data_IF_136987175664
#
_entry.id   IF_136987175664
#
_cell.length_a   1.000
_cell.length_b   1.000
_cell.length_c   1.000
_cell.angle_alpha   90.00
_cell.angle_beta   90.00
_cell.angle_gamma   90.00
#
_symmetry.space_group_name_H-M   'P 1'
#
loop_
_entity.id
_entity.type
_entity.pdbx_description
1 polymer ?
#
# COMPACT_ATOMS: atom_id res chain seq x y z
N UNK A 1 19.54 -26.90 -10.17
CA UNK A 1 20.40 -25.93 -9.35
C UNK A 1 19.42 -25.99 -8.38
N UNK A 2 19.74 -26.15 -6.64
CA UNK A 2 18.68 -25.96 -5.69
C UNK A 2 17.97 -24.43 -6.35
N UNK A 3 16.61 -24.64 -6.15
CA UNK A 3 15.99 -23.34 -6.06
C UNK A 3 16.04 -22.66 -4.74
N UNK A 4 15.78 -21.63 -4.88
CA UNK A 4 15.67 -20.39 -3.49
C UNK A 4 15.04 -20.87 -2.84
N UNK A 5 13.78 -20.73 -3.70
CA UNK A 5 12.42 -20.66 -2.94
C UNK A 5 12.26 -22.67 -2.34
N UNK A 6 12.27 -23.66 -2.79
CA UNK A 6 12.56 -24.86 -1.78
C UNK A 6 13.72 -25.07 -1.09
N UNK A 7 14.71 -24.08 -0.81
CA UNK A 7 16.11 -24.31 0.45
C UNK A 7 14.76 -23.57 1.75
N UNK A 8 14.65 -22.59 0.78
CA UNK A 8 14.15 -21.09 2.06
C UNK A 8 12.53 -22.18 2.89
N UNK A 9 11.90 -22.93 2.02
CA UNK A 9 10.65 -23.95 3.02
C UNK A 9 11.22 -24.93 4.07
N UNK A 10 12.76 -25.07 3.80
CA UNK A 10 13.28 -26.06 4.88
C UNK A 10 13.01 -25.24 6.06
N UNK A 11 12.65 -25.46 7.47
CA UNK A 11 12.83 -24.83 8.64
C UNK A 11 14.56 -24.52 9.28
N UNK A 12 14.96 -25.59 8.50
CA UNK A 12 16.82 -25.13 8.75
C UNK A 12 17.31 -24.21 7.91
N UNK A 13 17.05 -23.63 7.06
CA UNK A 13 17.33 -22.62 6.21
C UNK A 13 17.26 -21.38 7.09
N UNK A 14 16.51 -21.32 7.89
CA UNK A 14 16.51 -19.70 8.61
C UNK A 14 16.84 -19.91 10.15
N UNK A 15 17.27 -18.36 10.72
CA UNK A 15 17.74 -18.30 11.48
C UNK A 15 17.14 -18.77 13.01
N UNK A 16 15.75 -18.53 12.45
CA UNK A 16 15.15 -18.63 14.09
C UNK A 16 14.10 -20.18 14.09
N UNK A 17 14.03 -20.57 15.11
CA UNK A 17 13.26 -22.36 15.34
C UNK A 17 11.91 -21.79 14.92
N UNK A 18 12.15 -22.83 13.84
CA UNK A 18 10.64 -23.06 13.31
C UNK A 18 9.75 -24.11 13.24
N UNK A 19 8.22 -24.76 13.41
CA UNK A 19 8.44 -26.23 12.72
C UNK A 19 8.19 -26.16 11.35
N UNK A 20 7.63 -25.34 10.99
CA UNK A 20 7.20 -25.03 9.37
C UNK A 20 7.28 -23.61 8.74
N UNK A 21 7.20 -23.66 7.05
CA UNK A 21 7.30 -22.54 6.78
C UNK A 21 6.54 -22.72 5.78
N UNK A 22 5.44 -21.63 5.37
CA UNK A 22 4.79 -21.83 4.04
C UNK A 22 5.43 -20.12 3.17
N UNK A 23 4.50 -20.24 1.92
CA UNK A 23 5.35 -19.15 0.76
C UNK A 23 4.16 -18.38 0.99
N UNK A 24 4.30 -16.91 0.30
CA UNK A 24 3.24 -16.47 -0.29
C UNK A 24 4.07 -15.66 -1.01
N UNK A 25 3.35 -15.96 -2.13
CA UNK A 25 4.10 -14.38 -3.41
C UNK A 25 3.36 -13.68 -3.58
N UNK A 26 4.03 -12.79 -3.92
CA UNK A 26 3.25 -11.32 -4.74
C UNK A 26 4.38 -10.90 -6.09
N UNK A 27 3.72 -9.95 -6.89
CA UNK A 27 4.67 -9.67 -7.90
C UNK A 27 5.65 -9.16 -8.02
N UNK A 28 5.83 -8.50 -6.78
CA UNK A 28 7.45 -8.14 -6.50
C UNK A 28 7.97 -8.92 -5.25
N UNK A 29 7.66 -9.86 -4.83
CA UNK A 29 8.29 -10.27 -3.08
C UNK A 29 8.12 -11.81 -3.06
N UNK A 30 8.83 -12.66 -2.48
CA UNK A 30 8.46 -13.78 -2.27
C UNK A 30 8.24 -13.60 -0.37
N UNK A 31 7.23 -14.13 0.16
CA UNK A 31 7.36 -13.86 1.56
C UNK A 31 7.23 -14.98 2.58
N UNK A 32 8.13 -15.68 3.24
CA UNK A 32 7.94 -16.95 4.00
C UNK A 32 7.48 -16.81 5.21
N UNK A 33 6.79 -17.45 5.27
CA UNK A 33 5.71 -17.34 6.49
C UNK A 33 6.55 -18.55 8.31
N UNK A 34 7.11 -18.48 9.22
CA UNK A 34 7.34 -19.11 10.19
C UNK A 34 6.56 -18.85 11.02
N UNK A 35 6.89 -19.76 12.48
CA UNK A 35 5.67 -19.31 13.54
C UNK A 35 5.54 -18.26 13.72
N UNK A 36 6.68 -18.08 14.20
CA UNK A 36 7.14 -16.46 14.94
C UNK A 36 7.37 -14.87 14.16
N UNK A 37 8.11 -15.41 12.40
CA UNK A 37 8.44 -14.23 12.29
C UNK A 37 8.17 -14.61 10.36
N UNK A 38 8.20 -13.96 9.77
CA UNK A 38 8.07 -13.19 8.35
C UNK A 38 9.26 -12.96 7.86
N UNK A 39 9.56 -13.34 6.95
CA UNK A 39 10.92 -13.14 6.09
C UNK A 39 10.78 -12.94 4.64
N UNK A 40 10.34 -11.13 4.07
CA UNK A 40 10.44 -11.10 3.03
C UNK A 40 11.24 -10.37 2.13
N UNK A 41 11.29 -11.61 1.01
CA UNK A 41 12.57 -11.19 0.23
C UNK A 41 11.89 -10.45 -1.43
N UNK A 42 12.40 -9.79 -2.18
CA UNK A 42 12.34 -9.24 -3.16
C UNK A 42 12.29 -9.57 -4.58
N UNK A 43 11.52 -9.65 -5.08
CA UNK A 43 11.53 -10.18 -6.99
C UNK A 43 12.83 -9.58 -7.58
N UNK A 44 13.70 -10.11 -8.54
CA UNK A 44 14.41 -9.17 -9.20
C UNK A 44 13.66 -8.96 -10.81
N UNK A 45 12.82 -7.99 -10.43
CA UNK A 45 11.52 -7.16 -11.17
C UNK A 45 12.02 -5.56 -11.90
N UNK A 46 11.49 -5.57 -13.01
CA UNK A 46 11.70 -3.79 -13.58
C UNK A 46 9.99 -3.59 -13.83
N UNK A 47 9.22 -2.78 -13.36
CA UNK A 47 7.82 -2.51 -13.49
C UNK A 47 8.18 -0.54 -14.30
N UNK A 48 8.68 -0.57 -14.29
CA UNK A 48 8.69 1.04 -14.99
C UNK A 48 8.84 1.86 -13.17
N UNK A 49 7.82 1.73 -12.60
CA UNK A 49 7.42 2.20 -11.54
C UNK A 49 8.40 1.90 -9.91
N UNK A 50 9.18 0.55 -10.10
CA UNK A 50 9.72 0.18 -9.27
C UNK A 50 10.90 -0.14 -9.92
N UNK A 51 12.09 -0.86 -9.42
CA UNK A 51 13.20 -1.00 -10.13
C UNK A 51 13.89 -1.75 -9.04
N UNK A 52 14.13 -3.34 -9.23
CA UNK A 52 14.50 -4.52 -7.97
C UNK A 52 15.55 -5.31 -8.72
N UNK A 53 16.01 -4.81 -9.98
CA UNK A 53 17.10 -5.69 -11.05
C UNK A 53 18.31 -5.78 -10.15
N UNK A 54 18.99 -4.95 -9.85
CA UNK A 54 20.50 -5.66 -9.25
C UNK A 54 20.09 -5.65 -7.29
N UNK A 55 20.97 -6.58 -6.70
CA UNK A 55 20.94 -7.71 -5.45
C UNK A 55 21.32 -5.91 -4.78
N UNK A 56 21.65 -5.04 -5.49
CA UNK A 56 22.73 -3.57 -4.42
C UNK A 56 20.93 -2.88 -4.06
N UNK A 57 20.69 -2.59 -5.63
CA UNK A 57 18.56 -2.00 -4.97
C UNK A 57 18.11 -2.61 -3.91
N UNK A 58 18.17 -3.96 -3.98
CA UNK A 58 17.01 -4.90 -2.97
C UNK A 58 17.44 -4.83 -1.73
N UNK A 59 18.96 -4.96 -1.62
CA UNK A 59 19.89 -4.36 -0.34
C UNK A 59 18.89 -3.19 0.01
N UNK A 60 19.06 -2.15 -0.64
CA UNK A 60 18.59 -0.79 -0.58
C UNK A 60 17.68 -0.37 -0.33
N UNK A 61 16.28 -1.34 -0.60
CA UNK A 61 15.10 -1.19 -0.48
C UNK A 61 14.34 -2.10 0.89
N UNK A 62 15.21 -2.97 0.96
CA UNK A 62 15.21 -4.06 2.11
C UNK A 62 15.80 -3.08 3.84
N UNK A 63 16.53 -2.06 3.37
CA UNK A 63 16.70 -0.95 4.57
C UNK A 63 15.77 -0.40 4.60
N UNK A 64 15.60 0.33 3.57
CA UNK A 64 14.71 1.61 3.49
C UNK A 64 13.04 0.88 3.87
N UNK A 65 12.37 -0.44 3.35
CA UNK A 65 11.12 -0.79 3.76
C UNK A 65 11.43 -0.80 5.60
N UNK A 66 12.08 -1.50 6.47
CA UNK A 66 12.62 -1.68 7.40
C UNK A 66 12.64 0.15 8.14
N UNK A 67 13.40 0.62 7.64
CA UNK A 67 13.84 2.51 7.92
C UNK A 67 11.78 3.22 7.84
N UNK A 68 11.21 3.05 6.57
CA UNK A 68 10.06 3.49 7.10
C UNK A 68 8.63 2.90 7.26
N UNK A 69 9.01 1.87 7.73
CA UNK A 69 7.70 0.83 8.09
C UNK A 69 7.78 0.67 9.89
N UNK A 70 9.11 0.95 10.20
CA UNK A 70 9.57 1.39 11.98
C UNK A 70 9.08 2.89 12.63
N UNK A 71 8.54 3.82 11.38
CA UNK A 71 7.54 4.89 11.76
C UNK A 71 6.28 4.64 12.38
N UNK A 72 5.23 3.71 12.22
CA UNK A 72 4.33 2.86 12.58
C UNK A 72 4.30 1.47 12.88
N UNK A 73 5.57 0.60 12.73
CA UNK A 73 5.12 -0.58 13.37
C UNK A 73 6.65 -1.31 14.03
N UNK A 74 7.30 -0.50 14.65
CA UNK A 74 8.47 -0.12 15.44
C UNK A 74 8.75 -2.13 15.70
N UNK A 75 7.95 -2.16 16.71
CA UNK A 75 7.81 -4.01 17.09
C UNK A 75 7.44 -5.11 15.84
N UNK A 76 7.25 -4.81 14.78
CA UNK A 76 7.00 -5.93 13.73
C UNK A 76 8.44 -5.71 12.66
N UNK A 77 9.25 -4.51 12.19
CA UNK A 77 10.12 -4.53 11.56
C UNK A 77 11.81 -4.37 11.93
N UNK A 78 11.81 -5.93 11.66
CA UNK A 78 13.37 -6.09 13.25
C UNK A 78 14.76 -5.96 12.27
N UNK A 79 15.25 -6.30 11.52
CA UNK A 79 16.62 -6.26 10.61
C UNK A 79 16.47 -6.67 9.09
N UNK A 80 17.48 -6.72 8.52
CA UNK A 80 17.81 -7.23 6.81
C UNK A 80 19.21 -8.15 7.30
N UNK A 81 18.68 -9.04 6.79
CA UNK A 81 19.72 -10.32 7.04
C UNK A 81 19.87 -10.77 5.12
N UNK A 82 21.19 -11.12 5.32
CA UNK A 82 21.70 -11.87 4.03
C UNK A 82 21.30 -12.81 3.77
N UNK A 83 21.00 -13.91 2.76
CA UNK A 83 20.26 -14.51 2.18
C UNK A 83 21.76 -15.03 1.40
N UNK A 84 22.30 -16.29 1.95
CA UNK A 84 23.77 -17.26 1.81
C UNK A 84 23.84 -17.89 0.86
N UNK A 85 24.17 -18.34 -0.16
CA UNK A 85 24.61 -19.93 -0.90
C UNK A 85 25.97 -20.27 -0.48
N UNK A 86 26.09 -21.64 -0.26
CA UNK A 86 27.08 -22.22 -0.05
C UNK A 86 27.38 -23.39 -0.89
N UNK A 87 26.88 -22.91 -2.15
CA UNK A 87 27.16 -23.84 -3.15
C UNK A 87 26.01 -25.49 -3.19
N UNK A 88 25.08 -25.64 -2.10
CA UNK A 88 24.32 -26.60 -1.68
C UNK A 88 22.63 -26.39 -1.58
N UNK A 89 23.39 -25.17 -0.58
CA UNK A 89 21.54 -24.47 -0.19
C UNK A 89 21.67 -23.33 0.39
N UNK A 90 20.57 -22.45 -0.04
CA UNK A 90 20.82 -20.95 0.66
C UNK A 90 19.78 -21.08 2.40
N UNK A 91 20.42 -19.96 2.77
CA UNK A 91 19.76 -19.54 4.28
C UNK A 91 19.86 -18.46 4.31
N UNK A 92 18.70 -18.07 5.25
CA UNK A 92 18.65 -16.76 5.61
C UNK A 92 19.51 -16.45 6.84
N UNK A 93 20.34 -15.40 7.13
CA UNK A 93 21.10 -14.65 8.54
C UNK A 93 21.97 -15.89 8.46
N UNK A 94 22.97 -17.09 8.41
CA UNK A 94 23.42 -17.76 8.81
C UNK A 94 24.99 -17.71 8.04
N UNK A 95 25.87 -17.57 8.65
CA UNK A 95 27.04 -17.53 8.09
C UNK A 95 27.37 -18.73 6.80
N UNK A 96 28.28 -18.69 6.09
CA UNK A 96 29.00 -19.71 5.32
C UNK A 96 28.44 -19.70 3.89
N UNK A 97 28.32 -18.82 3.14
CA UNK A 97 28.15 -19.10 1.63
C UNK A 97 28.40 -17.17 0.94
N UNK A 98 28.10 -17.20 -0.33
CA UNK A 98 27.80 -15.79 -0.93
C UNK A 98 26.83 -15.32 -0.77
N UNK A 99 26.73 -13.92 -0.45
CA UNK A 99 24.98 -13.34 -0.31
C UNK A 99 24.50 -13.20 -1.61
N UNK A 100 23.68 -13.84 -1.83
CA UNK A 100 22.94 -14.04 -3.05
C UNK A 100 21.45 -13.11 -2.71
N UNK A 101 20.91 -13.27 -1.73
CA UNK A 101 19.74 -11.83 -1.75
C UNK A 101 19.95 -11.08 -0.06
N UNK A 102 18.85 -10.38 0.03
CA UNK A 102 18.48 -9.83 0.99
C UNK A 102 17.20 -10.37 1.63
N UNK A 103 16.43 -10.31 2.77
CA UNK A 103 15.84 -10.65 3.32
C UNK A 103 15.12 -9.37 4.61
N UNK A 104 14.09 -9.17 4.66
CA UNK A 104 13.16 -8.20 5.57
C UNK A 104 12.86 -9.43 6.39
N UNK A 105 13.30 -9.03 8.14
CA UNK A 105 12.89 -10.15 9.12
C UNK A 105 12.18 -9.74 9.67
N UNK A 106 10.33 -9.61 9.69
CA UNK A 106 9.63 -9.41 10.89
C UNK A 106 9.09 -10.13 11.77
N UNK A 107 8.09 -9.47 13.04
CA UNK A 107 7.93 -10.30 13.67
C UNK A 107 6.08 -10.79 12.98
N UNK A 108 5.89 -11.84 13.03
CA UNK A 108 4.60 -12.62 12.46
C UNK A 108 3.35 -11.86 13.17
N UNK A 109 2.01 -11.21 12.29
CA UNK A 109 1.23 -10.45 12.68
C UNK A 109 0.30 -11.71 12.75
N UNK A 110 -0.92 -11.79 13.80
CA UNK A 110 -1.89 -12.86 13.36
C UNK A 110 -2.75 -12.29 12.45
N UNK A 111 -3.27 -12.72 10.97
CA UNK A 111 -3.87 -12.33 10.05
C UNK A 111 -5.67 -11.97 10.97
N UNK A 112 -5.78 -12.70 12.11
CA UNK A 112 -7.51 -12.57 12.49
C UNK A 112 -7.22 -11.14 13.43
N UNK A 113 -6.09 -9.99 13.46
CA UNK A 113 -6.30 -9.11 13.90
C UNK A 113 -5.99 -8.22 12.73
N UNK A 114 -6.13 -8.53 11.59
CA UNK A 114 -5.88 -7.34 10.59
C UNK A 114 -7.24 -6.84 10.78
N UNK A 115 -7.01 -5.49 10.68
CA UNK A 115 -8.63 -4.01 11.07
C UNK A 115 -9.96 -5.17 9.47
N UNK A 116 -9.41 -5.68 8.31
CA UNK A 116 -10.15 -6.22 7.68
C UNK A 116 -10.68 -7.24 8.10
N UNK A 117 -10.00 -8.32 8.74
CA UNK A 117 -10.74 -9.47 9.41
C UNK A 117 -11.67 -9.07 10.28
N UNK A 118 -10.97 -8.10 11.20
CA UNK A 118 -12.09 -7.84 12.34
C UNK A 118 -13.36 -7.48 11.93
N UNK A 119 -13.38 -6.52 10.85
CA UNK A 119 -14.60 -5.66 10.05
C UNK A 119 -15.58 -6.90 9.16
N UNK A 120 -15.16 -7.58 8.97
CA UNK A 120 -15.60 -8.75 8.56
C UNK A 120 -16.59 -9.84 9.67
N UNK A 121 -16.04 -9.81 10.62
CA UNK A 121 -16.30 -10.73 11.83
C UNK A 121 -17.53 -9.57 12.91
N UNK A 122 -17.52 -8.36 12.77
CA UNK A 122 -18.45 -7.17 13.12
C UNK A 122 -17.69 -6.98 13.98
N UNK A 123 -16.17 -7.19 14.40
CA UNK A 123 -15.54 -7.07 15.81
C UNK A 123 -15.00 -5.52 16.05
N UNK A 124 -15.00 -4.88 14.41
CA UNK A 124 -14.47 -3.53 14.19
C UNK A 124 -15.52 -2.85 15.12
N UNK A 125 -14.80 -1.58 16.28
CA UNK A 125 -15.45 -0.92 16.68
C UNK A 125 -14.77 0.87 17.01
N UNK A 126 -15.68 1.75 17.33
CA UNK A 126 -15.33 3.21 17.40
C UNK A 126 -14.03 3.23 18.04
N UNK A 127 -13.67 2.67 19.00
CA UNK A 127 -12.48 2.86 19.58
C UNK A 127 -11.50 2.30 18.83
N UNK A 128 -11.98 1.67 18.13
CA UNK A 128 -10.36 1.19 17.04
C UNK A 128 -10.02 2.75 16.09
N UNK A 129 -11.51 2.69 15.76
CA UNK A 129 -11.42 3.36 14.50
C UNK A 129 -10.73 5.00 15.23
N UNK A 130 -11.18 5.14 16.79
CA UNK A 130 -10.58 6.49 16.90
C UNK A 130 -8.92 6.68 17.34
N UNK A 131 -8.73 5.07 17.91
CA UNK A 131 -7.11 4.82 17.66
C UNK A 131 -6.45 4.96 17.07
N UNK A 132 -6.75 4.45 15.66
CA UNK A 132 -6.71 5.00 13.67
C UNK A 132 -6.37 6.30 13.68
N UNK A 133 -7.28 7.16 14.20
CA UNK A 133 -7.27 8.23 13.88
C UNK A 133 -6.39 8.94 14.61
N UNK A 134 -6.19 8.72 15.49
CA UNK A 134 -5.28 9.58 16.48
C UNK A 134 -4.06 9.55 16.25
N UNK A 135 -3.71 7.79 15.73
CA UNK A 135 -1.91 7.51 15.50
C UNK A 135 -1.90 7.84 14.02
N UNK A 136 -2.71 7.80 13.13
CA UNK A 136 -2.53 8.45 11.74
C UNK A 136 -2.24 10.02 11.62
N UNK A 137 -3.08 10.72 12.72
CA UNK A 137 -2.88 12.27 12.78
C UNK A 137 -1.23 12.55 13.39
N UNK A 138 -1.09 11.95 14.29
CA UNK A 138 0.31 11.95 15.06
C UNK A 138 1.50 11.59 14.16
N UNK A 139 1.01 10.69 13.25
CA UNK A 139 2.28 10.50 12.15
C UNK A 139 2.49 11.85 11.09
N UNK A 140 1.28 11.95 10.47
CA UNK A 140 1.32 12.71 9.33
C UNK A 140 1.92 14.72 10.13
N UNK A 141 1.52 14.48 11.48
CA UNK A 141 2.25 15.59 12.02
C UNK A 141 3.49 16.20 12.12
N UNK A 142 4.21 14.19 12.33
CA UNK A 142 5.30 14.12 12.86
C UNK A 142 6.48 13.57 11.30
N UNK A 143 5.49 13.08 10.38
CA UNK A 143 6.36 12.64 9.29
C UNK A 143 6.89 13.99 8.55
N UNK A 144 8.42 13.29 7.93
CA UNK A 144 9.11 14.55 7.01
C UNK A 144 8.45 15.68 6.12
N UNK A 145 9.12 16.43 5.89
CA UNK A 145 7.96 17.67 5.30
C UNK A 145 9.40 18.39 4.92
N UNK A 146 9.75 18.74 3.60
CA UNK A 146 11.15 19.11 3.35
C UNK A 146 10.55 20.15 2.10
N UNK A 147 11.05 20.95 1.26
CA UNK A 147 11.07 21.89 0.08
C UNK A 147 10.51 20.54 -1.19
N UNK A 148 11.72 19.58 -1.29
CA UNK A 148 11.40 18.76 -2.26
C UNK A 148 10.25 17.75 -2.40
N UNK A 149 9.73 17.27 -0.89
CA UNK A 149 8.56 16.67 -0.96
C UNK A 149 7.79 17.48 -1.05
N UNK A 150 7.29 18.75 -0.59
CA UNK A 150 6.30 19.65 -0.56
C UNK A 150 6.07 19.77 -2.32
N UNK A 151 7.07 19.85 -3.15
CA UNK A 151 7.19 19.92 -4.83
C UNK A 151 6.16 18.56 -5.53
N UNK A 152 5.65 17.67 -4.40
CA UNK A 152 4.90 16.63 -5.25
C UNK A 152 3.23 17.28 -5.00
N UNK A 153 3.33 17.93 -3.74
CA UNK A 153 2.03 18.33 -3.18
C UNK A 153 1.53 18.91 -4.78
N UNK A 154 2.36 20.17 -5.43
CA UNK A 154 2.19 20.48 -6.58
C UNK A 154 0.91 20.27 -7.43
N UNK A 155 -0.20 20.82 -7.95
CA UNK A 155 -1.24 20.18 -8.59
C UNK A 155 -0.67 19.36 -9.96
N UNK A 156 0.26 20.32 -10.89
CA UNK A 156 0.99 19.76 -12.06
C UNK A 156 2.22 18.96 -11.62
N UNK A 157 2.12 18.38 -10.95
CA UNK A 157 3.29 17.54 -10.24
C UNK A 157 2.11 16.15 -9.61
N UNK A 158 1.40 15.94 -8.88
CA UNK A 158 0.43 15.01 -8.46
C UNK A 158 -0.59 14.22 -9.53
N UNK A 159 -0.82 15.71 -10.72
CA UNK A 159 -1.35 15.22 -12.17
C UNK A 159 -0.77 14.13 -12.85
N UNK A 160 0.24 14.09 -12.90
CA UNK A 160 1.25 12.85 -13.59
C UNK A 160 0.63 11.24 -12.86
N UNK A 161 0.50 11.42 -11.70
CA UNK A 161 0.04 9.77 -10.91
C UNK A 161 -1.70 9.84 -11.70
N UNK A 162 -2.14 10.59 -12.16
CA UNK A 162 -4.27 10.28 -12.73
C UNK A 162 -3.97 10.81 -13.90
N UNK A 163 -2.91 11.03 -14.85
CA UNK A 163 -2.98 11.18 -15.81
C UNK A 163 -2.27 9.63 -16.64
N UNK A 164 -1.10 8.94 -16.00
CA UNK A 164 -1.08 7.39 -16.22
C UNK A 164 -1.94 6.80 -15.79
N UNK A 165 -2.41 6.60 -14.45
CA UNK A 165 -3.77 5.71 -14.50
C UNK A 165 -4.66 5.72 -15.32
N UNK A 166 -4.76 6.78 -15.73
CA UNK A 166 -5.89 6.66 -16.90
C UNK A 166 -5.12 6.61 -18.74
N UNK A 167 -4.37 6.73 -18.87
CA UNK A 167 -3.22 5.97 -19.69
C UNK A 167 -3.16 4.68 -19.62
N UNK A 168 -2.30 4.21 -18.82
CA UNK A 168 -2.63 2.93 -18.41
C UNK A 168 -3.76 1.79 -18.56
N UNK A 169 -4.64 2.54 -18.30
CA UNK A 169 -6.25 1.74 -18.23
C UNK A 169 -6.90 1.65 -18.93
N UNK A 170 -6.46 2.43 -20.28
CA UNK A 170 -7.27 2.76 -21.93
C UNK A 170 -7.28 0.97 -22.05
N UNK A 171 -6.26 0.43 -22.22
CA UNK A 171 -6.27 -0.97 -22.70
C UNK A 171 -7.49 -1.90 -22.10
N UNK A 172 -8.07 -1.33 -20.66
CA UNK A 172 -9.39 -2.49 -20.29
C UNK A 172 -10.40 -1.74 -20.42
N UNK A 173 -10.51 -0.48 -21.11
CA UNK A 173 -11.66 -0.24 -21.37
C UNK A 173 -12.88 -1.74 -22.10
N UNK A 174 -13.66 -1.66 -21.67
CA UNK A 174 -14.96 -2.83 -22.05
C UNK A 174 -14.53 -3.90 -21.46
N UNK A 175 -13.73 -4.21 -20.59
CA UNK A 175 -13.07 -5.60 -19.52
C UNK A 175 -13.58 -5.37 -18.50
N UNK A 176 -12.62 -4.22 -17.58
CA UNK A 176 -13.06 -3.84 -16.28
C UNK A 176 -13.50 -2.36 -15.74
N UNK A 177 -13.54 -1.31 -16.57
CA UNK A 177 -14.01 -0.44 -16.78
C UNK A 177 -14.75 0.15 -18.26
N UNK A 178 -16.12 0.54 -17.60
CA UNK A 178 -16.93 0.90 -18.78
C UNK A 178 -16.25 1.91 -19.74
N UNK A 179 -16.53 2.41 -21.25
CA UNK A 179 -16.15 3.57 -21.39
C UNK A 179 -16.43 5.15 -21.25
N UNK A 180 -17.97 5.00 -20.44
CA UNK A 180 -18.84 5.92 -20.08
C UNK A 180 -18.51 6.26 -18.48
N UNK A 181 -18.08 5.40 -17.95
CA UNK A 181 -17.49 5.45 -16.67
C UNK A 181 -15.61 6.11 -16.64
N UNK A 182 -15.23 5.76 -17.54
CA UNK A 182 -13.46 6.23 -17.67
C UNK A 182 -14.04 7.63 -18.59
N UNK A 183 -14.39 8.11 -19.35
CA UNK A 183 -14.77 9.43 -19.69
C UNK A 183 -15.13 10.06 -18.79
N UNK A 184 -16.04 9.94 -17.91
CA UNK A 184 -16.97 10.62 -16.73
C UNK A 184 -15.71 10.84 -15.53
N UNK A 185 -14.89 9.74 -15.48
CA UNK A 185 -14.16 10.23 -14.18
C UNK A 185 -12.55 10.81 -14.94
N UNK A 186 -12.45 10.78 -16.16
CA UNK A 186 -11.66 11.41 -16.61
C UNK A 186 -12.06 12.97 -16.70
N UNK A 187 -12.51 13.51 -17.23
CA UNK A 187 -13.37 14.60 -17.37
C UNK A 187 -13.66 15.15 -15.98
N UNK A 188 -14.26 14.75 -14.72
CA UNK A 188 -13.89 15.11 -13.95
C UNK A 188 -12.92 15.57 -13.23
N UNK A 189 -11.99 14.42 -13.32
CA UNK A 189 -10.51 14.69 -12.35
C UNK A 189 -10.16 16.05 -12.98
N UNK A 190 -9.67 16.61 -14.42
CA UNK A 190 -9.92 17.57 -15.59
C UNK A 190 -10.01 18.23 -14.73
N UNK A 191 -11.23 18.75 -14.50
CA UNK A 191 -12.13 19.65 -14.18
C UNK A 191 -11.79 20.35 -12.73
N UNK A 192 -12.02 18.99 -12.10
CA UNK A 192 -11.63 19.41 -10.47
C UNK A 192 -9.72 20.20 -10.68
N UNK A 193 -8.58 19.80 -11.13
CA UNK A 193 -7.63 20.80 -11.13
C UNK A 193 -7.60 21.85 -11.27
N UNK A 194 -8.64 21.83 -12.57
CA UNK A 194 -8.95 23.53 -13.31
C UNK A 194 -9.69 24.39 -12.29
N UNK A 195 -10.61 23.61 -11.00
CA UNK A 195 -12.07 24.37 -10.87
C UNK A 195 -11.52 24.71 -8.93
N UNK A 196 -10.69 23.63 -8.63
CA UNK A 196 -9.99 23.70 -7.15
C UNK A 196 -8.19 23.42 -6.70
N UNK A 197 -7.87 23.76 -7.62
CA UNK A 197 -6.54 24.51 -7.54
C UNK A 197 -6.01 25.00 -6.12
N UNK A 198 -6.68 25.93 -5.36
CA UNK A 198 -6.69 26.39 -4.26
C UNK A 198 -6.34 25.23 -3.25
N UNK A 199 -6.96 24.63 -3.46
CA UNK A 199 -7.11 23.48 -2.45
C UNK A 199 -5.85 23.02 -2.09
N UNK A 200 -5.06 22.46 -3.46
CA UNK A 200 -4.14 21.81 -3.60
C UNK A 200 -2.69 22.69 -2.34
N UNK A 201 -2.97 24.42 -3.31
CA UNK A 201 -2.01 25.09 -2.80
C UNK A 201 -1.73 25.32 -1.40
N UNK A 202 -3.32 25.40 -0.85
CA UNK A 202 -3.90 26.11 0.49
C UNK A 202 -3.11 24.26 1.59
N UNK A 203 -3.16 23.46 0.65
CA UNK A 203 -2.54 22.23 1.45
C UNK A 203 -0.93 22.58 2.06
N UNK A 204 0.19 22.80 0.83
CA UNK A 204 1.24 23.02 0.58
C UNK A 204 1.78 24.39 1.81
N UNK A 205 0.83 25.35 1.14
CA UNK A 205 1.31 26.52 2.22
C UNK A 205 0.66 25.89 3.88
N UNK A 206 0.11 25.12 4.12
CA UNK A 206 -0.15 24.64 5.81
C UNK A 206 0.69 23.17 5.56
N UNK A 207 1.45 23.10 4.78
CA UNK A 207 2.72 21.89 5.27
C UNK A 207 2.07 20.76 5.23
N UNK A 208 1.27 20.50 4.72
CA UNK A 208 0.22 19.32 4.84
C UNK A 208 0.83 17.67 3.68
N UNK A 209 1.85 18.15 2.78
CA UNK A 209 2.88 17.08 2.02
C UNK A 209 4.05 16.80 2.73
N UNK A 210 3.72 15.37 3.05
CA UNK A 210 4.13 14.32 3.84
C UNK A 210 5.03 13.42 3.38
N UNK A 211 6.01 12.74 3.86
CA UNK A 211 6.42 11.62 3.69
C UNK A 211 5.13 10.34 4.13
N UNK A 212 4.42 10.24 3.66
CA UNK A 212 3.12 9.58 4.21
C UNK A 212 3.37 8.16 4.35
N UNK A 213 2.31 6.97 4.28
CA UNK A 213 2.43 5.56 4.44
C UNK A 213 2.26 5.18 3.08
N UNK A 214 1.46 6.13 1.83
CA UNK A 214 1.43 5.63 0.39
C UNK A 214 0.08 4.59 -0.10
N UNK A 215 0.46 3.63 0.96
CA UNK A 215 -0.65 2.45 0.85
C UNK A 215 -1.77 2.23 1.63
N UNK A 216 -2.54 2.91 2.08
CA UNK A 216 -3.30 2.72 4.12
C UNK A 216 -4.43 2.31 3.60
N UNK A 217 -4.46 1.13 3.50
CA UNK A 217 -5.83 0.30 3.86
C UNK A 217 -5.94 -0.78 4.36
N UNK A 218 -6.75 -1.38 4.33
CA UNK A 218 -7.25 -2.62 6.28
C UNK A 218 -6.42 -3.53 6.50
N UNK A 219 -6.16 -4.10 5.00
CA UNK A 219 -4.88 -5.14 5.06
C UNK A 219 -3.42 -4.93 5.48
N UNK A 220 -3.12 -3.60 5.59
CA UNK A 220 -2.04 -3.13 6.43
C UNK A 220 -2.25 -2.50 8.03
N UNK A 221 -3.71 -2.38 8.65
CA UNK A 221 -3.81 -1.74 9.71
C UNK A 221 -3.77 -3.23 10.90
N UNK A 222 -2.98 -3.40 12.05
CA UNK A 222 -2.81 -4.57 12.96
C UNK A 222 -3.75 -4.09 14.14
N UNK A 223 -4.39 -4.45 14.61
CA UNK A 223 -5.50 -4.12 15.63
C UNK A 223 -5.11 -5.22 16.49
N UNK A 224 -3.84 -4.96 16.87
CA UNK A 224 -3.22 -5.99 18.48
C UNK A 224 -3.55 -5.03 19.59
N UNK A 225 -2.29 -5.44 20.38
CA UNK A 225 -2.50 -4.59 21.92
C UNK A 225 -2.10 -3.06 21.90
N UNK A 226 -0.66 -3.35 20.71
CA UNK A 226 -0.54 -2.00 19.94
C UNK A 226 -0.49 -2.22 18.60
N UNK A 227 -1.25 -0.95 18.64
CA UNK A 227 -2.00 -0.58 16.89
C UNK A 227 -0.34 -0.67 15.98
N UNK A 228 -0.06 -1.27 14.89
CA UNK A 228 0.93 -1.05 14.12
C UNK A 228 -0.24 -1.39 12.56
N UNK A 229 0.94 -0.49 11.39
CA UNK A 229 0.67 -0.15 10.29
C UNK A 229 1.68 -0.51 9.50
N UNK A 230 1.25 -1.29 9.01
CA UNK A 230 2.72 -1.95 7.94
C UNK A 230 2.55 -1.86 6.56
N UNK A 231 3.89 -2.01 5.21
CA UNK A 231 3.55 -2.27 4.51
C UNK A 231 3.75 -0.84 3.32
N UNK A 232 4.21 0.15 4.33
CA UNK A 232 4.66 1.33 3.64
C UNK A 232 5.52 1.02 2.50
N UNK A 233 4.94 1.94 1.28
CA UNK A 233 5.81 1.59 0.22
C UNK A 233 7.11 2.59 0.29
N UNK A 234 8.26 1.88 -0.16
CA UNK A 234 9.75 1.98 -0.18
C UNK A 234 9.77 2.18 -1.39
N UNK A 235 9.68 1.74 -2.51
CA UNK A 235 10.45 1.42 -3.61
C UNK A 235 10.12 3.04 -4.39
N UNK A 236 9.12 3.85 -4.16
CA UNK A 236 9.23 5.48 -5.05
C UNK A 236 8.22 6.38 -4.10
N UNK A 237 9.55 7.19 -3.89
CA UNK A 237 8.74 8.53 -3.12
C UNK A 237 7.22 9.06 -3.89
N UNK A 238 7.01 9.22 -4.73
CA UNK A 238 6.44 9.67 -5.84
C UNK A 238 4.95 9.49 -4.88
N UNK A 239 5.11 7.96 -4.90
CA UNK A 239 3.58 7.56 -4.40
C UNK A 239 3.25 8.40 -2.34
N UNK A 240 4.28 7.75 -2.04
CA UNK A 240 4.62 8.39 -0.80
C UNK A 240 4.67 9.73 -0.51
N UNK A 241 5.21 11.00 -0.84
CA UNK A 241 5.21 11.99 -0.90
C UNK A 241 4.02 12.79 -1.65
N UNK A 242 2.94 12.88 -0.77
CA UNK A 242 1.72 13.20 -0.55
C UNK A 242 0.94 14.34 0.51
N UNK A 243 0.41 14.43 -0.23
CA UNK A 243 -1.11 14.90 1.04
C UNK A 243 -1.56 14.23 1.98
N UNK A 244 -1.41 14.60 3.28
CA UNK A 244 -2.05 13.56 3.88
C UNK A 244 -3.73 13.05 4.10
N UNK A 245 -4.16 14.00 3.24
CA UNK A 245 -5.66 13.54 3.18
C UNK A 245 -5.31 12.29 2.30
N UNK A 246 -4.55 12.11 1.27
CA UNK A 246 -4.58 11.31 -0.12
C UNK A 246 -4.20 10.04 0.72
N UNK A 247 -3.60 9.84 1.68
CA UNK A 247 -3.28 8.79 2.79
C UNK A 247 -4.21 8.22 3.31
N UNK A 248 -5.26 9.19 4.24
CA UNK A 248 -5.91 8.78 5.24
C UNK A 248 -7.39 8.34 3.81
N UNK A 249 -7.62 8.69 3.09
CA UNK A 249 -8.26 8.70 2.03
C UNK A 249 -8.44 7.31 1.15
N UNK A 250 -7.48 6.75 1.11
CA UNK A 250 -7.56 5.08 0.99
C UNK A 250 -7.76 4.10 2.14
N UNK A 251 -7.78 4.39 3.41
CA UNK A 251 -8.34 3.79 4.07
C UNK A 251 -9.61 3.81 4.36
N UNK A 252 -10.46 5.20 4.55
CA UNK A 252 -11.76 5.85 4.33
C UNK A 252 -12.74 4.51 2.83
N UNK A 253 -11.78 5.30 1.75
CA UNK A 253 -12.38 4.67 0.52
C UNK A 253 -12.01 3.10 0.67
N UNK A 254 -11.31 2.17 1.21
CA UNK A 254 -11.32 0.78 1.12
C UNK A 254 -12.62 0.10 2.28
N UNK A 255 -12.84 1.18 3.70
CA UNK A 255 -13.78 0.79 3.89
C UNK A 255 -15.35 0.45 3.58
N UNK A 256 -15.38 2.10 2.82
CA UNK A 256 -16.56 1.98 2.13
C UNK A 256 -16.62 0.82 0.59
N UNK A 257 -15.53 0.79 0.46
CA UNK A 257 -15.36 -0.60 -0.49
C UNK A 257 -15.82 -1.80 -0.37
N UNK A 258 -15.56 -2.35 1.02
CA UNK A 258 -16.22 -3.31 1.98
C UNK A 258 -17.37 -3.55 2.73
N UNK A 259 -18.28 -2.12 2.41
CA UNK A 259 -19.88 -2.16 2.75
C UNK A 259 -19.69 -1.32 4.07
N UNK A 260 -18.68 -0.52 4.39
CA UNK A 260 -18.45 0.03 6.14
C UNK A 260 -18.34 1.39 5.74
N UNK A 261 -19.73 2.16 5.14
CA UNK A 261 -19.55 3.73 4.90
C UNK A 261 -19.54 4.36 6.37
N UNK A 262 -20.63 4.10 7.28
CA UNK A 262 -20.66 4.24 8.69
C UNK A 262 -19.30 4.63 9.44
N UNK A 263 -18.55 3.40 9.49
CA UNK A 263 -16.80 3.38 9.31
C UNK A 263 -16.11 4.43 9.16
N UNK A 264 -16.55 4.81 7.73
CA UNK A 264 -15.67 5.49 6.99
C UNK A 264 -16.04 7.03 7.38
N UNK A 265 -17.22 7.44 7.73
CA UNK A 265 -17.65 8.83 8.18
C UNK A 265 -17.13 8.74 9.06
N UNK A 266 -17.45 8.05 10.39
CA UNK A 266 -16.64 8.01 11.75
C UNK A 266 -14.86 8.35 11.82
N UNK A 267 -14.21 7.23 11.03
CA UNK A 267 -12.89 7.47 10.55
C UNK A 267 -12.35 8.46 10.11
N UNK A 268 -13.27 9.40 9.31
CA UNK A 268 -13.00 10.74 9.05
C UNK A 268 -13.25 11.92 9.87
N UNK A 269 -14.11 11.98 10.61
CA UNK A 269 -14.46 12.77 11.66
C UNK A 269 -13.89 12.43 12.83
N UNK A 270 -12.66 11.52 12.96
CA UNK A 270 -12.35 11.10 14.29
C UNK A 270 -11.20 12.31 13.99
N UNK A 271 -10.63 11.53 12.75
CA UNK A 271 -9.40 12.22 12.00
C UNK A 271 -9.16 13.80 11.97
N UNK A 272 -10.20 14.49 11.28
CA UNK A 272 -11.03 16.08 11.42
C UNK A 272 -10.31 16.89 12.85
N UNK A 273 -11.03 15.92 13.82
CA UNK A 273 -11.08 16.01 15.22
C UNK A 273 -9.58 16.53 15.39
N UNK A 274 -8.98 15.47 15.44
CA UNK A 274 -7.41 15.39 15.73
C UNK A 274 -6.31 16.32 15.00
N UNK A 275 -6.56 16.47 13.48
CA UNK A 275 -5.81 17.38 12.57
C UNK A 275 -6.41 18.65 12.70
N UNK A 276 -7.44 19.11 12.21
CA UNK A 276 -7.98 20.10 12.52
C UNK A 276 -8.60 20.50 10.97
N UNK A 277 -8.37 19.09 10.20
CA UNK A 277 -9.03 19.52 8.82
C UNK A 277 -9.99 19.66 8.26
N UNK A 278 -10.72 21.39 8.90
CA UNK A 278 -12.14 20.88 8.83
C UNK A 278 -12.21 21.69 6.78
N UNK A 279 -13.08 21.09 6.49
CA UNK A 279 -13.94 21.64 5.50
C UNK A 279 -12.53 21.19 4.42
N UNK A 280 -12.47 19.82 4.53
CA UNK A 280 -11.91 19.34 3.56
C UNK A 280 -12.12 18.07 2.77
N UNK A 281 -13.46 18.06 2.78
CA UNK A 281 -14.48 17.01 2.00
C UNK A 281 -14.60 17.10 0.38
N UNK A 282 -14.51 17.70 0.02
CA UNK A 282 -14.06 18.18 -1.71
C UNK A 282 -12.58 17.52 -1.90
N UNK A 283 -11.81 17.91 -1.31
CA UNK A 283 -10.19 17.00 -1.30
C UNK A 283 -10.34 15.70 -1.02
N UNK A 284 -10.73 15.33 -0.07
CA UNK A 284 -11.00 13.70 0.54
C UNK A 284 -11.90 13.27 -0.95
N UNK A 285 -13.01 13.33 -1.12
CA UNK A 285 -13.66 13.30 -2.49
C UNK A 285 -13.04 12.87 -3.56
N UNK A 286 -12.07 13.56 -3.61
CA UNK A 286 -10.61 13.87 -5.07
C UNK A 286 -10.27 12.75 -4.50
N UNK A 287 -9.75 12.27 -3.37
CA UNK A 287 -8.53 11.78 -3.41
C UNK A 287 -9.14 10.14 -3.13
N UNK A 288 -10.60 9.71 -3.03
CA UNK A 288 -11.30 8.39 -2.63
C UNK A 288 -11.16 8.27 -4.52
N UNK A 289 -11.98 9.17 -5.05
CA UNK A 289 -11.64 8.49 -6.55
C UNK A 289 -10.18 8.12 -7.10
N UNK A 290 -8.67 8.97 -6.58
CA UNK A 290 -8.20 8.24 -6.99
C UNK A 290 -7.58 7.17 -6.35
N UNK A 291 -7.60 6.91 -5.36
CA UNK A 291 -7.26 5.63 -4.49
C UNK A 291 -8.06 4.43 -5.44
N UNK A 292 -9.61 4.72 -5.59
CA UNK A 292 -10.02 3.69 -5.60
C UNK A 292 -10.01 3.17 -7.42
N UNK A 293 -9.86 4.24 -8.04
CA UNK A 293 -8.91 4.39 -9.74
C UNK A 293 -7.77 3.38 -9.76
N UNK A 294 -6.87 3.97 -8.17
CA UNK A 294 -5.34 3.20 -9.21
C UNK A 294 -6.19 1.62 -8.15
N UNK A 295 -6.57 1.59 -7.06
CA UNK A 295 -7.08 -0.26 -6.77
C UNK A 295 -7.84 -1.00 -8.24
N UNK A 296 -8.80 -0.19 -8.79
CA UNK A 296 -9.16 -0.60 -9.58
C UNK A 296 -8.14 -0.90 -11.54
N UNK A 297 -7.26 -0.14 -11.26
CA UNK A 297 -6.08 -0.79 -12.27
C UNK A 297 -4.82 -1.30 -11.80
N UNK A 298 -4.46 -1.10 -10.82
CA UNK A 298 -3.64 -2.49 -10.15
C UNK A 298 -4.41 -4.00 -10.43
N UNK A 299 -5.56 -4.22 -10.06
CA UNK A 299 -6.08 -5.61 -9.74
C UNK A 299 -6.59 -5.64 -11.63
N UNK A 300 -6.65 -4.38 -12.83
CA UNK A 300 -6.95 -4.87 -14.14
C UNK A 300 -5.38 -5.26 -14.60
N UNK A 301 -3.68 -5.01 -14.12
CA UNK A 301 -2.84 -5.53 -14.46
C UNK A 301 -2.95 -7.01 -14.18
N UNK A 302 -3.62 -7.88 -13.42
CA UNK A 302 -3.40 -9.49 -13.81
C UNK A 302 -4.32 -10.15 -14.97
N UNK A 303 -5.03 -9.06 -15.90
CA UNK A 303 -5.30 -9.67 -16.78
C UNK A 303 -4.46 -9.82 -18.16
N UNK A 304 -3.07 -9.41 -17.62
CA UNK A 304 -1.73 -9.01 -18.84
C UNK A 304 -1.25 -10.27 -18.22
N UNK A 305 -1.46 -10.89 -16.74
CA UNK A 305 -0.72 -11.91 -16.42
C UNK A 305 -0.96 -13.63 -17.19
N UNK A 306 0.18 -13.76 -17.92
CA UNK A 306 0.32 -15.20 -18.31
C UNK A 306 -0.41 -16.20 -17.41
N UNK A 307 0.29 -16.43 -16.26
CA UNK A 307 0.46 -17.30 -15.40
C UNK A 307 -1.11 -17.13 -14.52
N UNK A 308 -1.77 -16.30 -14.20
CA UNK A 308 -3.00 -16.28 -13.91
C UNK A 308 -4.69 -16.97 -14.65
N UNK A 309 -5.11 -18.17 -14.40
CA UNK A 309 -6.05 -18.68 -14.73
C UNK A 309 -7.11 -18.01 -15.15
N UNK A 310 -8.05 -18.50 -16.20
CA UNK A 310 -9.11 -17.92 -16.34
C UNK A 310 -10.22 -17.19 -15.29
N UNK A 311 -10.44 -18.38 -14.30
CA UNK A 311 -11.43 -18.15 -13.04
C UNK A 311 -10.51 -16.65 -12.08
N UNK A 312 -9.40 -17.11 -12.00
CA UNK A 312 -8.68 -15.44 -11.11
C UNK A 312 -8.81 -14.14 -11.95
N UNK A 313 -8.37 -14.19 -13.18
CA UNK A 313 -9.15 -13.37 -14.19
C UNK A 313 -10.51 -12.94 -14.37
N UNK A 314 -11.50 -13.77 -14.31
CA UNK A 314 -12.87 -13.26 -14.24
C UNK A 314 -12.75 -12.19 -12.59
N UNK A 315 -12.67 -13.04 -11.62
CA UNK A 315 -12.12 -12.56 -10.16
C UNK A 315 -12.09 -11.24 -10.11
N UNK A 316 -10.88 -11.05 -10.83
CA UNK A 316 -9.91 -9.31 -11.00
C UNK A 316 -10.58 -8.61 -11.98
N UNK A 317 -11.36 -8.96 -13.00
CA UNK A 317 -12.76 -8.40 -13.91
C UNK A 317 -13.39 -7.70 -12.87
N UNK A 318 -14.11 -8.93 -11.84
CA UNK A 318 -15.33 -8.47 -10.67
C UNK A 318 -15.14 -7.41 -9.77
N UNK A 319 -13.44 -7.42 -9.11
CA UNK A 319 -12.93 -7.02 -8.35
C UNK A 319 -12.73 -5.36 -8.79
N UNK A 320 -11.85 -5.34 -10.10
CA UNK A 320 -11.50 -3.77 -10.43
C UNK A 320 -12.88 -3.09 -10.98
N UNK A 321 -13.84 -3.87 -11.66
CA UNK A 321 -14.83 -3.20 -12.15
C UNK A 321 -15.80 -2.56 -10.31
N UNK A 322 -16.03 -3.34 -9.51
CA UNK A 322 -16.40 -2.77 -8.61
C UNK A 322 -15.45 -1.31 -7.80
N UNK A 323 -14.21 -1.45 -7.82
CA UNK A 323 -13.65 -0.46 -7.74
C UNK A 323 -14.00 1.30 -8.74
N UNK A 324 -14.19 0.60 -9.61
CA UNK A 324 -14.04 2.11 -10.80
C UNK A 324 -16.05 2.28 -10.64
N UNK A 325 -16.98 1.31 -10.00
CA UNK A 325 -18.04 1.66 -9.77
C UNK A 325 -17.83 2.58 -8.45
N UNK A 326 -17.23 2.15 -7.58
CA UNK A 326 -17.10 2.96 -6.36
C UNK A 326 -16.56 4.59 -6.57
N UNK A 327 -15.32 4.51 -7.80
CA UNK A 327 -15.08 6.00 -8.05
C UNK A 327 -15.85 7.01 -8.92
N UNK A 328 -16.74 6.48 -9.23
CA UNK A 328 -17.93 6.64 -10.26
C UNK A 328 -19.03 7.31 -9.50
N UNK A 329 -19.32 6.46 -8.15
CA UNK A 329 -20.40 6.86 -7.40
C UNK A 329 -20.03 8.27 -6.72
N UNK A 330 -18.65 8.33 -6.49
CA UNK A 330 -18.23 9.58 -5.84
C UNK A 330 -18.45 10.59 -6.08
N UNK A 331 -18.34 10.76 -7.71
CA UNK A 331 -18.44 11.93 -8.72
C UNK A 331 -20.01 11.96 -8.97
N UNK A 332 -21.07 11.20 -8.65
CA UNK A 332 -22.61 11.68 -8.85
C UNK A 332 -23.18 12.05 -7.78
N UNK A 333 -22.65 12.16 -6.37
CA UNK A 333 -23.29 12.32 -5.14
C UNK A 333 -22.64 14.30 -5.25
#
# INVERSE_FOLDING_TARGET
MPSLIQDLLNPAALPDRTKAVSLVQTHISLVFIADEYVYKIKKPVDFGFLDFTSLKKREHYCHQEISLNQRLAEDVYIEVLPVTFNGMMHKIGIPGGETVEYAVKMKRIPDDRLMRALFHRGELREGHLKEIARVLAKFHQNAEHTSEIEHFGRPEVFRVNTDENFDQTRKYIGRTITKDAFDQLFSWTDKFYKDKISLFLDRIFCKKIRNCHGDLHMEHVCLTDKLAIIDCIEFNDRFRYSDTIADIAFLIMDLEYQGGADYADRLWNDYVEETGDIGMDELLTFYKVYRAYVRGKVISFQLDDENIGPKEKEKAIEAASKYFILARSYIQG
#
